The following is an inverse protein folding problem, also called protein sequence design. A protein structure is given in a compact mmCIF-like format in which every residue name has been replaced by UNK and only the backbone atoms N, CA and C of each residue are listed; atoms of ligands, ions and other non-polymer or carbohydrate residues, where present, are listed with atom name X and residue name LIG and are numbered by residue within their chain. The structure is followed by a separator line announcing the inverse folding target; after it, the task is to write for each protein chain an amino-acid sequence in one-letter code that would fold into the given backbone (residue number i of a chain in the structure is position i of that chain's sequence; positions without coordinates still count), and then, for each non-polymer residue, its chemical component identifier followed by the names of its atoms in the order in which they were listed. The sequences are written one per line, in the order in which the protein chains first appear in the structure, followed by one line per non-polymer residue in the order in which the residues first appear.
data_IF_838336469966
#
_entry.id   IF_838336469966
#
_cell.length_a   1.000
_cell.length_b   1.000
_cell.length_c   1.000
_cell.angle_alpha   90.00
_cell.angle_beta   90.00
_cell.angle_gamma   90.00
#
_symmetry.space_group_name_H-M   'P 1'
#
loop_
_entity.id
_entity.type
_entity.pdbx_description
1 polymer ?
#
# COMPACT_ATOMS: atom_id res chain seq x y z
N UNK A 1 -0.72 -21.11 7.75
CA UNK A 1 -0.42 -20.72 9.14
C UNK A 1 -1.35 -19.63 9.41
N UNK A 2 -1.92 -19.28 10.07
CA UNK A 2 -3.26 -17.98 10.90
C UNK A 2 -2.02 -17.11 11.75
N UNK A 3 -1.99 -15.80 11.78
CA UNK A 3 -1.61 -15.01 12.51
C UNK A 3 -3.20 -13.67 13.25
N UNK A 4 -2.86 -13.69 14.65
CA UNK A 4 -3.90 -12.90 14.67
C UNK A 4 -3.83 -12.36 16.27
N UNK A 5 -3.82 -11.12 16.54
CA UNK A 5 -3.43 -10.77 18.16
C UNK A 5 -4.69 -11.03 19.18
N UNK A 6 -5.62 -11.63 18.80
CA UNK A 6 -6.67 -12.52 19.47
C UNK A 6 -6.59 -13.62 19.06
N UNK A 7 -6.19 -14.48 18.77
CA UNK A 7 -5.67 -15.88 18.43
C UNK A 7 -5.29 -16.83 19.42
N UNK A 8 -5.72 -17.88 19.66
CA UNK A 8 -5.57 -18.91 21.02
C UNK A 8 -4.14 -19.14 21.53
N UNK A 9 -3.17 -18.62 20.04
CA UNK A 9 -2.21 -19.43 20.07
C UNK A 9 -1.47 -20.73 20.23
N UNK A 10 -2.07 -21.25 19.94
CA UNK A 10 -2.24 -23.04 19.91
C UNK A 10 -1.16 -23.92 18.21
N UNK A 11 -0.30 -24.36 18.27
CA UNK A 11 0.37 -24.83 16.83
C UNK A 11 -0.54 -26.19 16.73
N UNK A 12 -1.12 -25.93 15.26
CA UNK A 12 0.08 -25.69 14.56
C UNK A 12 -0.92 -24.36 13.70
N UNK A 13 -1.22 -23.88 14.48
CA UNK A 13 -1.45 -22.36 14.14
C UNK A 13 -2.79 -22.26 12.30
N UNK A 14 -3.91 -23.93 12.49
CA UNK A 14 -4.06 -24.20 11.34
C UNK A 14 -5.32 -23.57 11.02
N UNK A 15 -5.61 -22.36 11.68
CA UNK A 15 -6.96 -21.69 11.67
C UNK A 15 -7.28 -20.48 12.63
N UNK A 16 -7.85 -19.53 12.05
CA UNK A 16 -7.94 -18.42 13.07
C UNK A 16 -8.48 -18.44 14.53
N UNK A 17 -9.24 -19.49 15.19
CA UNK A 17 -9.25 -19.40 16.55
C UNK A 17 -7.90 -20.27 17.15
N UNK A 18 -7.02 -20.95 16.53
CA UNK A 18 -5.71 -21.36 17.01
C UNK A 18 -4.43 -20.37 16.46
N UNK A 19 -4.81 -19.50 15.97
CA UNK A 19 -3.62 -18.38 15.18
C UNK A 19 -2.53 -18.26 16.39
N UNK A 20 -1.26 -18.34 15.44
CA UNK A 20 -0.63 -17.15 16.49
C UNK A 20 -0.98 -16.26 16.76
N UNK A 21 -0.21 -15.71 18.06
CA UNK A 21 -0.67 -14.12 18.85
C UNK A 21 0.10 -13.13 17.93
N UNK A 22 1.68 -13.71 17.32
CA UNK A 22 2.25 -12.86 16.35
C UNK A 22 3.40 -13.56 15.74
N UNK A 23 3.66 -12.97 14.66
CA UNK A 23 4.70 -13.80 13.67
C UNK A 23 5.85 -14.31 14.12
N UNK A 24 6.40 -13.93 15.41
CA UNK A 24 7.36 -14.73 15.88
C UNK A 24 7.37 -16.03 16.35
N UNK A 25 5.83 -16.24 16.74
CA UNK A 25 5.21 -17.68 17.43
C UNK A 25 5.48 -18.93 16.52
N UNK A 26 5.39 -18.30 15.39
CA UNK A 26 5.16 -19.27 14.20
C UNK A 26 6.46 -19.51 13.71
N UNK A 27 7.45 -19.10 13.63
CA UNK A 27 8.73 -19.41 13.25
C UNK A 27 9.87 -20.67 13.45
N UNK A 28 9.44 -21.13 14.57
CA UNK A 28 9.96 -22.70 14.20
C UNK A 28 8.92 -23.51 13.70
N UNK A 29 7.48 -23.53 13.14
CA UNK A 29 7.32 -24.04 12.33
C UNK A 29 7.28 -24.43 10.96
N UNK A 30 7.80 -22.94 10.83
CA UNK A 30 8.19 -22.68 9.24
C UNK A 30 8.22 -24.18 7.99
N UNK A 31 8.37 -24.01 7.14
CA UNK A 31 8.72 -25.25 6.32
C UNK A 31 8.47 -24.31 4.94
N UNK A 32 9.49 -24.86 3.76
CA UNK A 32 9.08 -23.77 2.50
C UNK A 32 7.52 -24.67 1.74
N UNK A 33 7.37 -23.91 1.09
CA UNK A 33 5.73 -23.76 0.66
C UNK A 33 4.77 -23.43 1.35
N UNK A 34 5.18 -23.16 2.93
CA UNK A 34 3.82 -22.42 3.87
C UNK A 34 3.05 -20.84 3.07
N UNK A 35 2.15 -21.23 3.80
CA UNK A 35 1.58 -19.83 3.23
C UNK A 35 0.74 -19.56 4.56
N UNK A 36 1.21 -18.14 5.06
CA UNK A 36 0.76 -17.60 6.33
C UNK A 36 -0.04 -16.40 6.31
N UNK A 37 -1.10 -16.21 6.91
CA UNK A 37 -1.75 -15.57 6.45
C UNK A 37 -2.25 -14.69 7.95
N UNK A 38 -1.95 -13.20 7.54
CA UNK A 38 -1.70 -12.36 8.66
C UNK A 38 -3.17 -11.51 9.08
N UNK A 39 -4.31 -11.27 9.62
CA UNK A 39 -5.04 -10.64 10.06
C UNK A 39 -4.79 -9.09 10.91
N UNK A 40 -5.16 -8.50 10.65
CA UNK A 40 -5.51 -6.90 11.33
C UNK A 40 -4.37 -6.84 12.48
N UNK A 41 -3.52 -6.22 12.84
CA UNK A 41 -3.35 -5.87 14.37
C UNK A 41 -2.16 -5.19 14.22
N UNK A 42 -1.50 -4.65 15.32
CA UNK A 42 0.16 -4.22 15.40
C UNK A 42 0.43 -5.76 15.95
N UNK A 43 1.49 -5.95 15.72
CA UNK A 43 2.40 -7.23 15.92
C UNK A 43 3.92 -6.52 16.85
N UNK A 44 3.97 -6.50 18.03
CA UNK A 44 5.21 -5.76 18.66
C UNK A 44 5.75 -6.86 18.59
N UNK A 45 7.23 -6.56 17.71
CA UNK A 45 8.05 -7.33 17.61
C UNK A 45 9.25 -7.15 18.70
N UNK A 46 9.25 -8.68 19.57
CA UNK A 46 10.40 -8.81 20.64
C UNK A 46 11.21 -9.50 19.82
N UNK A 47 11.85 -9.93 18.91
CA UNK A 47 13.39 -10.05 17.89
C UNK A 47 12.89 -9.95 16.02
N UNK A 48 14.13 -9.93 15.56
CA UNK A 48 13.70 -9.56 13.98
C UNK A 48 13.01 -10.86 13.47
N UNK A 49 11.84 -10.65 12.62
CA UNK A 49 11.29 -12.01 12.31
C UNK A 49 12.24 -12.34 11.04
N UNK A 50 12.84 -13.48 10.78
CA UNK A 50 13.97 -13.92 10.04
C UNK A 50 12.92 -15.21 9.16
N UNK A 51 13.17 -14.94 7.90
CA UNK A 51 12.23 -15.91 6.43
C UNK A 51 14.04 -16.30 6.31
N UNK A 52 13.93 -17.55 6.46
CA UNK A 52 14.89 -18.18 5.91
C UNK A 52 14.06 -19.69 5.21
N UNK A 53 13.19 -19.78 5.35
CA UNK A 53 11.97 -20.53 4.11
C UNK A 53 11.42 -19.66 2.94
N UNK A 54 11.66 -20.51 1.82
CA UNK A 54 10.40 -20.19 0.65
C UNK A 54 8.77 -20.65 0.77
N UNK A 55 8.53 -19.25 1.39
CA UNK A 55 6.92 -18.76 1.86
C UNK A 55 6.37 -17.97 1.73
N UNK A 56 5.24 -17.80 1.90
CA UNK A 56 4.60 -16.77 1.44
C UNK A 56 3.70 -15.88 2.59
N UNK A 57 4.13 -14.80 3.45
CA UNK A 57 4.09 -14.15 4.43
C UNK A 57 3.33 -13.41 3.73
N UNK A 58 1.58 -12.93 3.75
CA UNK A 58 0.69 -11.87 3.27
C UNK A 58 -0.01 -11.31 4.85
N UNK A 59 -0.29 -10.47 4.10
CA UNK A 59 -1.94 -9.39 5.57
C UNK A 59 -2.77 -9.87 4.21
N UNK A 60 -3.92 -10.03 5.00
CA UNK A 60 -5.00 -10.08 5.03
C UNK A 60 -5.24 -8.65 4.52
N UNK A 61 -5.30 -7.69 5.11
CA UNK A 61 -6.04 -6.02 4.47
C UNK A 61 -4.79 -5.49 4.13
N UNK A 62 -3.53 -5.83 3.75
CA UNK A 62 -2.64 -4.44 3.14
C UNK A 62 -1.94 -3.66 4.32
N UNK A 63 -0.91 -3.00 3.82
CA UNK A 63 -0.02 -2.29 4.88
C UNK A 63 -0.76 -1.65 6.02
N UNK A 64 -1.90 -0.60 5.79
CA UNK A 64 -2.74 0.39 6.39
C UNK A 64 -3.45 -1.25 7.83
N UNK A 65 -3.89 -2.28 7.60
CA UNK A 65 -4.17 -2.83 8.65
C UNK A 65 -3.46 -4.10 9.67
N UNK A 66 -1.97 -4.08 9.05
CA UNK A 66 -1.17 -4.77 9.60
C UNK A 66 0.09 -4.85 9.69
N UNK A 67 0.72 -4.38 10.93
CA UNK A 67 2.00 -3.58 11.24
C UNK A 67 2.62 -4.18 11.99
N UNK A 68 4.12 -5.10 11.65
CA UNK A 68 4.94 -5.06 11.94
C UNK A 68 5.83 -4.07 13.02
N UNK A 69 5.66 -3.79 14.10
CA UNK A 69 6.21 -2.43 15.39
C UNK A 69 7.29 -3.12 16.01
N UNK A 70 8.45 -2.73 15.59
CA UNK A 70 9.68 -2.35 16.69
C UNK A 70 10.02 -2.15 17.38
N UNK A 71 9.09 -1.22 17.60
CA UNK A 71 9.01 -0.46 18.79
C UNK A 71 10.26 -0.09 19.48
N UNK A 72 10.90 0.27 18.81
CA UNK A 72 12.61 0.57 19.28
C UNK A 72 13.36 0.00 20.02
N UNK A 73 12.83 -1.53 19.65
CA UNK A 73 13.79 -2.53 20.72
C UNK A 73 14.07 -3.81 19.77
N UNK A 74 14.20 -3.87 18.41
CA UNK A 74 14.58 -4.76 17.29
C UNK A 74 15.91 -3.61 16.31
N UNK A 75 16.91 -3.95 16.57
CA UNK A 75 17.49 -3.38 15.20
C UNK A 75 17.20 -4.12 13.89
N UNK A 76 16.36 -4.82 13.45
CA UNK A 76 15.69 -5.08 12.44
C UNK A 76 13.99 -5.51 12.65
N UNK A 77 12.78 -5.29 12.18
CA UNK A 77 12.08 -5.62 12.09
C UNK A 77 11.87 -7.31 11.13
N UNK A 78 12.12 -6.96 9.86
CA UNK A 78 12.22 -8.17 9.11
C UNK A 78 14.04 -8.36 8.45
N UNK A 79 13.89 -10.08 8.11
CA UNK A 79 15.17 -10.16 7.48
C UNK A 79 14.56 -12.12 6.38
N UNK A 80 14.29 -11.23 5.37
CA UNK A 80 14.44 -12.37 4.45
C UNK A 80 15.77 -12.75 3.67
N UNK A 81 15.98 -14.03 3.44
CA UNK A 81 17.47 -14.60 3.11
C UNK A 81 17.44 -16.03 1.93
N UNK A 82 15.57 -15.67 1.59
CA UNK A 82 15.59 -16.69 0.53
C UNK A 82 14.97 -15.99 -0.75
N UNK A 83 14.93 -16.94 -1.76
CA UNK A 83 14.42 -16.40 -3.36
C UNK A 83 13.10 -16.46 -3.13
N UNK A 84 12.58 -17.72 -2.45
CA UNK A 84 11.12 -18.02 -2.84
C UNK A 84 10.00 -17.08 -2.07
N UNK A 85 10.75 -16.46 -0.71
CA UNK A 85 9.76 -16.05 0.08
C UNK A 85 9.39 -14.77 -0.35
N UNK A 86 7.97 -14.11 -0.07
CA UNK A 86 7.35 -13.37 -0.54
C UNK A 86 6.84 -12.84 0.36
N UNK A 87 7.05 -11.73 0.77
CA UNK A 87 6.18 -10.74 2.54
C UNK A 87 5.32 -9.66 1.22
N UNK A 88 3.97 -9.78 1.63
CA UNK A 88 3.39 -8.90 1.11
C UNK A 88 2.27 -8.28 2.02
N UNK A 89 2.33 -6.83 1.73
CA UNK A 89 1.31 -5.89 2.29
C UNK A 89 1.03 -5.70 3.88
N UNK A 90 2.51 -5.12 4.75
CA UNK A 90 2.65 -4.94 5.54
C UNK A 90 3.04 -2.80 5.63
N UNK A 91 2.79 -2.79 6.89
CA UNK A 91 3.33 -1.78 7.60
C UNK A 91 4.72 -2.36 8.09
N UNK A 92 5.67 -1.76 8.47
CA UNK A 92 6.99 -1.95 9.12
C UNK A 92 7.67 -0.44 9.63
N UNK A 93 7.79 -0.58 10.70
CA UNK A 93 7.69 0.50 11.44
C UNK A 93 8.85 0.37 13.16
N UNK A 94 9.30 1.30 13.57
CA UNK A 94 9.58 1.21 14.53
C UNK A 94 11.21 0.66 14.90
N UNK A 95 11.99 0.24 13.69
CA UNK A 95 13.52 -0.81 13.88
C UNK A 95 14.27 0.58 14.61
N UNK A 96 15.02 0.22 15.46
CA UNK A 96 15.84 0.97 15.69
C UNK A 96 17.40 0.70 16.08
N UNK A 97 18.25 0.72 15.26
CA UNK A 97 19.76 0.10 15.61
C UNK A 97 20.48 -0.51 14.18
N UNK A 98 19.52 -0.60 12.85
CA UNK A 98 19.90 -1.94 11.92
C UNK A 98 19.37 -1.09 11.09
N UNK A 99 18.10 -2.13 9.96
CA UNK A 99 17.29 -1.31 9.36
C UNK A 99 15.91 -1.58 9.50
N UNK A 100 14.69 -1.04 8.73
CA UNK A 100 13.72 -1.55 9.30
C UNK A 100 13.35 -3.41 8.67
N UNK A 101 13.99 -3.28 7.15
CA UNK A 101 13.99 -4.77 6.13
C UNK A 101 15.31 -4.46 5.93
N UNK A 102 15.77 -5.76 6.08
CA UNK A 102 17.30 -6.65 5.55
C UNK A 102 16.23 -7.64 4.37
N UNK A 103 16.88 -7.39 3.29
CA UNK A 103 16.19 -8.24 2.02
C UNK A 103 17.26 -8.97 1.01
N UNK A 104 17.96 -9.64 1.85
CA UNK A 104 19.32 -10.53 0.66
C UNK A 104 18.73 -11.53 -0.20
N UNK A 105 17.53 -11.74 -0.27
CA UNK A 105 16.88 -12.70 -1.63
C UNK A 105 15.27 -12.46 -1.37
N UNK A 106 14.59 -12.71 -2.02
CA UNK A 106 12.83 -13.00 -2.48
C UNK A 106 12.35 -11.79 -2.64
N UNK A 107 11.18 -11.26 -2.11
CA UNK A 107 10.66 -10.66 -2.56
C UNK A 107 9.72 -9.46 -1.48
N UNK A 108 9.71 -8.04 -1.06
CA UNK A 108 8.69 -7.82 -0.09
C UNK A 108 8.44 -6.36 -1.47
N UNK A 109 6.82 -6.75 -0.97
CA UNK A 109 5.53 -5.73 -1.64
C UNK A 109 4.77 -5.49 -1.12
N UNK A 110 4.07 -4.59 -2.10
CA UNK A 110 2.99 -3.63 -1.16
C UNK A 110 2.91 -2.95 0.54
N UNK A 111 3.99 -2.74 0.55
CA UNK A 111 4.59 -2.83 1.73
C UNK A 111 4.55 -0.84 2.11
N UNK A 112 4.67 -0.52 3.34
CA UNK A 112 4.76 0.55 3.62
C UNK A 112 6.02 0.55 4.65
N UNK A 113 6.69 1.16 4.31
CA UNK A 113 8.20 1.30 5.29
C UNK A 113 8.85 2.37 5.80
N UNK A 114 8.18 2.27 7.01
CA UNK A 114 8.35 3.73 7.61
C UNK A 114 8.77 4.48 9.04
N UNK A 115 9.47 5.25 9.41
CA UNK A 115 9.67 5.84 10.43
C UNK A 115 10.95 4.78 11.44
N UNK A 116 11.49 3.79 10.18
CA UNK A 116 12.84 3.20 11.13
C UNK A 116 14.38 4.17 11.25
N UNK A 117 15.21 3.66 12.19
CA UNK A 117 16.14 4.70 12.49
C UNK A 117 17.40 3.09 11.98
N UNK A 118 18.39 3.86 11.53
CA UNK A 118 19.08 2.99 11.37
C UNK A 118 20.80 3.83 10.86
N UNK A 119 21.84 2.51 10.66
CA UNK A 119 23.14 3.36 10.18
C UNK A 119 23.26 3.51 8.66
N UNK A 120 22.85 2.53 8.04
CA UNK A 120 22.57 2.13 6.74
C UNK A 120 21.01 1.32 6.14
N UNK A 121 20.65 1.82 5.01
CA UNK A 121 19.19 1.37 4.61
C UNK A 121 18.33 1.22 5.52
N UNK A 122 17.99 2.87 6.54
CA UNK A 122 17.32 2.84 8.02
C UNK A 122 16.03 2.44 7.28
N UNK A 123 15.38 2.39 5.93
CA UNK A 123 14.09 1.75 6.07
C UNK A 123 14.19 0.40 5.45
N UNK A 124 15.37 0.39 4.44
CA UNK A 124 15.30 -0.94 3.85
C UNK A 124 17.29 -1.27 3.46
N UNK A 125 17.58 -2.14 3.74
CA UNK A 125 18.87 -2.91 3.19
C UNK A 125 18.33 -4.02 2.39
N UNK A 126 18.74 -3.80 0.90
CA UNK A 126 18.56 -4.71 -0.32
C UNK A 126 19.47 -5.13 -0.80
N UNK A 127 20.51 -6.16 -0.60
CA UNK A 127 21.14 -7.34 -1.27
C UNK A 127 20.90 -8.01 -2.17
N UNK A 128 20.92 -7.87 -3.51
CA UNK A 128 20.10 -9.29 -4.47
C UNK A 128 18.17 -8.59 -4.63
N UNK A 129 17.90 -8.81 -3.26
CA UNK A 129 16.46 -8.58 -3.17
C UNK A 129 15.47 -7.82 -4.09
N UNK A 130 14.40 -8.07 -4.28
CA UNK A 130 13.18 -7.01 -4.78
C UNK A 130 12.25 -6.68 -4.20
N UNK A 131 12.51 -5.23 -4.07
CA UNK A 131 11.13 -4.44 -3.42
C UNK A 131 10.38 -4.02 -4.51
N UNK A 132 9.02 -3.89 -4.30
CA UNK A 132 8.13 -4.02 -5.50
C UNK A 132 7.04 -3.06 -4.69
N UNK A 133 6.32 -1.73 -5.13
CA UNK A 133 5.21 -1.52 -4.80
C UNK A 133 4.92 -0.88 -2.96
N UNK A 134 5.93 -0.44 -2.84
CA UNK A 134 6.20 -0.25 -1.85
C UNK A 134 6.50 1.48 -1.10
N UNK A 135 5.92 2.05 -0.28
CA UNK A 135 6.30 3.26 0.04
C UNK A 135 7.01 3.26 1.27
N UNK A 136 8.18 3.67 0.68
CA UNK A 136 9.52 3.89 1.68
C UNK A 136 9.93 5.30 2.06
N UNK A 137 8.89 5.42 3.55
CA UNK A 137 9.33 7.14 3.45
C UNK A 137 9.26 7.18 5.64
N UNK A 138 10.48 8.30 5.49
CA UNK A 138 10.39 8.79 6.78
C UNK A 138 11.11 8.43 7.99
N UNK A 139 11.95 7.16 7.05
CA UNK A 139 13.26 6.68 7.91
C UNK A 139 14.40 7.37 8.08
N UNK A 140 15.22 7.00 8.60
CA UNK A 140 16.18 8.50 9.17
C UNK A 140 17.47 7.31 9.43
N UNK A 141 18.77 7.34 8.63
CA UNK A 141 20.17 6.74 8.58
C UNK A 141 20.88 7.82 9.40
N UNK A 142 21.72 7.20 10.35
CA UNK A 142 23.01 7.82 10.57
C UNK A 142 24.43 8.04 9.61
N UNK A 143 24.16 7.38 8.53
CA UNK A 143 24.93 7.06 7.58
C UNK A 143 24.55 7.82 5.95
N UNK A 144 24.28 6.24 5.50
CA UNK A 144 24.10 6.25 4.38
C UNK A 144 22.42 5.60 3.86
N UNK A 145 21.59 6.30 2.78
CA UNK A 145 20.65 5.31 2.57
C UNK A 145 19.70 5.52 3.75
N UNK A 146 18.80 6.85 3.48
CA UNK A 146 17.94 6.98 4.45
C UNK A 146 16.76 6.20 4.25
N UNK A 147 16.45 6.43 3.00
CA UNK A 147 15.24 5.21 3.19
C UNK A 147 15.74 3.68 3.04
N UNK A 148 16.65 3.50 1.45
CA UNK A 148 17.01 2.29 0.92
C UNK A 148 18.29 2.45 0.73
N UNK A 149 19.48 1.38 1.07
CA UNK A 149 20.69 1.23 0.92
C UNK A 149 20.65 0.09 -0.31
N UNK A 150 20.90 -0.29 -1.56
CA UNK A 150 20.88 -1.12 -2.51
C UNK A 150 22.07 -1.55 -3.40
N UNK A 151 22.29 -3.23 -2.75
CA UNK A 151 23.26 -3.63 -3.84
C UNK A 151 22.72 -4.73 -4.64
N UNK A 152 22.84 -4.63 -5.92
CA UNK A 152 22.79 -5.84 -7.20
C UNK A 152 21.01 -6.14 -6.88
N UNK A 153 20.11 -4.78 -6.21
CA UNK A 153 19.18 -4.99 -6.00
C UNK A 153 17.97 -4.59 -7.24
N UNK A 154 16.76 -5.18 -7.27
CA UNK A 154 15.50 -4.55 -7.85
C UNK A 154 14.73 -3.60 -7.17
N UNK A 155 14.39 -2.42 -7.97
CA UNK A 155 13.12 -2.05 -7.23
C UNK A 155 12.08 -1.43 -7.83
N UNK A 156 11.32 -1.48 -7.71
CA UNK A 156 9.80 -1.28 -8.57
C UNK A 156 9.19 -0.62 -8.29
N UNK A 157 7.98 0.11 -9.03
CA UNK A 157 7.05 1.03 -8.67
C UNK A 157 7.00 1.08 -7.43
N UNK A 158 8.10 2.03 -7.03
CA UNK A 158 8.17 2.09 -5.50
C UNK A 158 7.92 3.99 -5.23
N UNK A 159 7.51 4.37 -4.62
CA UNK A 159 7.65 6.06 -4.03
C UNK A 159 8.45 5.80 -3.06
N UNK A 160 9.76 6.82 -2.83
CA UNK A 160 10.61 6.57 -2.03
C UNK A 160 11.21 8.51 -1.10
N UNK A 161 10.08 8.14 -0.18
CA UNK A 161 10.00 10.17 0.08
C UNK A 161 10.10 10.46 1.53
N UNK A 162 10.75 11.81 1.94
CA UNK A 162 10.57 12.62 2.76
C UNK A 162 11.61 11.31 3.97
N UNK A 163 12.76 10.92 3.26
CA UNK A 163 13.67 9.80 4.36
C UNK A 163 14.93 10.97 4.15
N UNK A 164 15.54 10.60 5.54
CA UNK A 164 17.16 11.28 5.47
C UNK A 164 17.97 10.64 5.86
N UNK A 165 19.05 10.88 5.23
CA UNK A 165 20.66 10.53 5.62
C UNK A 165 21.11 11.55 6.39
N UNK A 166 22.39 10.95 7.38
CA UNK A 166 23.50 12.16 7.37
C UNK A 166 24.08 12.16 5.91
N UNK A 167 25.32 11.33 5.52
CA UNK A 167 25.48 11.16 4.65
C UNK A 167 25.22 11.24 3.08
N UNK A 168 24.98 10.71 2.76
CA UNK A 168 24.53 10.24 1.16
C UNK A 168 23.47 9.71 0.67
N UNK A 169 22.77 10.05 0.03
CA UNK A 169 21.25 8.86 -0.43
C UNK A 169 20.79 8.88 0.49
N UNK A 170 19.74 10.05 0.87
CA UNK A 170 18.72 10.31 2.04
C UNK A 170 17.45 9.37 1.73
N UNK A 171 17.02 9.25 0.13
CA UNK A 171 16.30 8.41 -0.79
C UNK A 171 16.74 7.07 -0.60
N UNK A 172 18.09 6.78 -1.35
CA UNK A 172 18.61 5.77 -2.44
C UNK A 172 19.57 6.03 -2.14
N UNK A 173 20.69 5.07 -1.60
CA UNK A 173 21.79 5.06 -1.68
C UNK A 173 22.07 3.69 -2.61
N UNK A 174 23.25 3.65 -3.61
CA UNK A 174 23.28 2.58 -4.61
C UNK A 174 25.02 2.03 -4.41
N UNK A 175 25.24 1.00 -4.34
CA UNK A 175 26.25 0.50 -4.19
C UNK A 175 26.88 -0.59 -4.94
N UNK A 176 27.12 0.25 -6.43
CA UNK A 176 27.43 -0.15 -7.36
C UNK A 176 28.64 -1.25 -7.61
N UNK A 177 29.40 -1.06 -6.30
CA UNK A 177 30.67 -2.08 -6.22
C UNK A 177 30.53 -3.31 -5.85
N UNK A 178 29.05 -3.57 -5.17
CA UNK A 178 29.01 -4.64 -4.70
C UNK A 178 27.59 -5.42 -5.74
N UNK A 179 27.34 -4.48 -6.58
CA UNK A 179 26.30 -4.85 -7.48
C UNK A 179 25.39 -3.99 -8.43
N UNK A 180 25.08 -4.25 -9.33
CA UNK A 180 24.20 -3.25 -10.22
C UNK A 180 23.10 -3.68 -9.73
N UNK A 181 22.44 -2.58 -9.45
CA UNK A 181 20.70 -2.20 -8.66
C UNK A 181 20.22 -1.49 -10.00
N UNK A 182 19.01 -2.16 -10.45
CA UNK A 182 17.95 -2.03 -11.02
C UNK A 182 16.61 -1.49 -10.59
N UNK A 183 16.61 0.02 -11.20
CA UNK A 183 15.31 0.88 -10.32
C UNK A 183 14.75 1.52 -11.77
N UNK A 184 13.11 1.24 -11.39
CA UNK A 184 12.49 1.02 -12.56
C UNK A 184 10.77 1.60 -11.92
N UNK A 185 10.09 2.45 -12.70
CA UNK A 185 8.88 3.23 -12.46
C UNK A 185 8.78 4.12 -10.96
N UNK A 186 9.69 4.32 -10.46
CA UNK A 186 10.07 4.70 -8.82
C UNK A 186 10.61 6.29 -8.97
N UNK A 187 9.64 6.77 -7.78
CA UNK A 187 9.93 8.04 -7.54
C UNK A 187 10.39 8.39 -6.37
N UNK A 188 11.54 9.13 -6.30
CA UNK A 188 12.73 9.34 -5.48
C UNK A 188 12.59 11.11 -5.59
N UNK A 189 12.23 11.31 -4.43
CA UNK A 189 11.83 12.56 -3.87
C UNK A 189 11.35 13.22 -2.89
N UNK A 190 11.82 14.42 -2.64
CA UNK A 190 11.70 14.83 -1.18
C UNK A 190 12.15 14.33 0.02
N UNK A 191 13.45 14.11 -0.50
CA UNK A 191 14.55 13.25 0.90
C UNK A 191 15.40 14.16 0.95
N UNK A 192 16.24 13.92 2.13
CA UNK A 192 17.80 15.13 2.80
C UNK A 192 18.59 14.23 3.09
N UNK A 193 19.89 14.63 2.36
CA UNK A 193 21.00 13.89 2.73
C UNK A 193 21.82 15.22 3.08
N UNK A 194 22.52 14.82 4.34
CA UNK A 194 23.37 16.64 4.94
C UNK A 194 24.96 16.31 4.02
N UNK A 195 25.55 15.08 3.09
CA UNK A 195 26.68 15.81 2.28
C UNK A 195 26.15 15.87 0.99
N UNK A 196 25.67 15.04 0.49
CA UNK A 196 24.84 14.88 -1.25
C UNK A 196 24.23 13.97 -1.44
N UNK A 197 23.63 14.06 -2.70
CA UNK A 197 22.82 12.82 -3.21
C UNK A 197 21.33 12.65 -2.47
N UNK A 198 20.54 13.92 -2.11
CA UNK A 198 19.49 13.60 -0.88
C UNK A 198 18.46 12.77 -1.51
N UNK A 199 17.88 12.83 -3.03
CA UNK A 199 17.42 12.29 -3.40
C UNK A 199 17.80 10.69 -3.84
N UNK A 200 18.85 10.35 -4.67
CA UNK A 200 19.48 9.33 -5.36
C UNK A 200 21.21 10.06 -5.00
N UNK A 201 21.40 9.03 -4.39
CA UNK A 201 23.31 8.62 -4.71
C UNK A 201 23.76 7.21 -4.94
N UNK A 202 24.74 7.45 -6.00
CA UNK A 202 24.95 6.56 -6.44
C UNK A 202 27.19 6.20 -6.51
N UNK A 203 27.61 5.18 -5.84
CA UNK A 203 28.88 5.26 -6.33
C UNK A 203 29.72 5.71 -7.46
N UNK A 204 29.31 4.99 -8.26
CA UNK A 204 29.15 4.91 -9.79
C UNK A 204 28.31 5.10 -10.67
N UNK A 205 27.72 6.15 -10.87
CA UNK A 205 26.65 6.68 -11.26
C UNK A 205 26.22 5.76 -13.37
N UNK A 206 27.44 5.83 -13.69
CA UNK A 206 27.36 5.51 -15.24
C UNK A 206 26.85 3.61 -14.75
N UNK A 207 27.48 2.89 -13.89
CA UNK A 207 26.46 1.40 -13.72
C UNK A 207 25.23 1.28 -13.14
N UNK A 208 24.36 2.68 -13.13
CA UNK A 208 22.72 2.68 -12.88
C UNK A 208 22.00 2.49 -13.71
N UNK A 209 21.20 1.20 -13.71
CA UNK A 209 20.10 1.36 -14.56
C UNK A 209 18.94 1.76 -14.14
N UNK A 210 18.53 3.12 -14.67
CA UNK A 210 17.02 3.57 -13.71
C UNK A 210 16.06 3.54 -15.92
N UNK A 211 14.81 2.99 -15.06
CA UNK A 211 13.77 3.18 -16.47
C UNK A 211 12.66 3.84 -15.74
N UNK A 212 11.86 4.76 -16.48
CA UNK A 212 10.75 5.11 -16.35
C UNK A 212 11.00 5.75 -14.88
N UNK A 213 12.15 6.38 -14.50
CA UNK A 213 12.12 7.12 -12.79
C UNK A 213 11.55 8.33 -12.83
N UNK A 214 10.82 8.78 -11.76
CA UNK A 214 10.81 10.41 -11.05
C UNK A 214 11.78 10.61 -10.04
N UNK A 215 12.80 11.17 -10.69
CA UNK A 215 14.00 11.88 -9.50
C UNK A 215 14.18 13.22 -9.75
N UNK A 216 13.64 14.56 -9.11
CA UNK A 216 13.65 15.73 -9.44
C UNK A 216 15.23 16.38 -9.74
N UNK A 217 16.04 16.02 -8.48
CA UNK A 217 17.41 15.87 -8.46
C UNK A 217 18.55 15.56 -9.31
N UNK A 218 18.08 14.73 -9.89
CA UNK A 218 18.84 13.51 -10.82
C UNK A 218 18.66 13.68 -12.82
N UNK A 219 19.16 14.54 -13.00
CA UNK A 219 19.24 14.08 -14.65
C UNK A 219 19.90 13.13 -15.56
N UNK A 220 19.59 11.95 -15.50
CA UNK A 220 19.93 11.17 -16.19
C UNK A 220 19.37 9.96 -16.84
N UNK A 221 19.69 9.32 -18.30
CA UNK A 221 18.36 8.80 -18.89
C UNK A 221 17.50 7.44 -17.71
N UNK A 222 16.51 7.69 -18.36
CA UNK A 222 15.88 6.76 -17.57
C UNK A 222 15.08 7.22 -16.36
N UNK A 223 15.26 8.86 -15.91
CA UNK A 223 14.92 9.59 -15.17
C UNK A 223 14.08 10.68 -16.04
N UNK A 224 13.55 11.11 -15.06
CA UNK A 224 12.79 12.54 -15.48
C UNK A 224 12.23 13.48 -13.77
N UNK A 225 13.26 14.74 -14.44
CA UNK A 225 13.38 15.60 -13.56
C UNK A 225 12.38 16.74 -12.86
N UNK A 226 11.15 16.57 -13.08
CA UNK A 226 9.58 17.37 -13.14
C UNK A 226 9.33 16.80 -11.56
N UNK A 227 8.75 17.85 -10.82
CA UNK A 227 8.32 17.71 -9.71
C UNK A 227 6.90 16.89 -9.94
N UNK A 228 6.85 15.45 -8.78
CA UNK A 228 6.52 14.65 -8.81
C UNK A 228 4.49 14.86 -8.30
N UNK A 229 4.46 15.85 -7.62
CA UNK A 229 3.28 16.73 -7.52
C UNK A 229 2.21 16.03 -6.53
N UNK A 230 2.77 15.49 -5.69
CA UNK A 230 2.17 15.00 -4.64
C UNK A 230 1.14 15.95 -3.57
N UNK A 231 -0.44 15.20 -3.26
CA UNK A 231 -1.86 16.11 -2.89
C UNK A 231 -0.87 16.93 -1.51
N UNK A 232 -0.65 15.86 -0.27
CA UNK A 232 -0.39 16.95 0.59
C UNK A 232 1.12 15.53 1.21
N UNK A 233 2.15 16.37 0.89
CA UNK A 233 3.50 15.41 1.46
C UNK A 233 3.80 15.75 2.95
N UNK A 234 3.46 16.60 3.43
CA UNK A 234 3.63 17.32 4.76
C UNK A 234 2.91 16.48 5.49
N UNK A 235 1.61 16.02 5.47
CA UNK A 235 0.71 14.79 6.43
C UNK A 235 0.95 13.79 5.72
N UNK A 236 2.12 13.20 4.61
CA UNK A 236 2.29 11.77 4.38
C UNK A 236 0.82 11.52 3.39
N UNK A 237 0.47 12.14 2.75
CA UNK A 237 -0.37 11.98 1.39
C UNK A 237 0.66 12.14 0.30
N UNK A 238 0.70 10.67 -0.05
CA UNK A 238 2.11 10.91 -1.46
C UNK A 238 1.32 10.29 -2.54
N UNK A 239 0.15 10.44 -3.03
CA UNK A 239 -0.69 10.12 -3.60
C UNK A 239 -0.83 11.76 -5.02
N UNK A 240 -0.96 11.36 -6.26
CA UNK A 240 -0.27 12.63 -7.20
C UNK A 240 -1.52 13.11 -7.22
N UNK A 241 -0.73 14.53 -7.93
CA UNK A 241 -2.32 15.22 -7.62
C UNK A 241 -2.57 15.10 -9.43
N UNK A 242 -3.72 15.67 -9.91
CA UNK A 242 -3.84 15.43 -11.38
C UNK A 242 -3.34 16.08 -12.43
N UNK A 243 -2.08 17.24 -12.22
CA UNK A 243 -1.20 17.84 -12.98
C UNK A 243 0.01 16.94 -12.96
N UNK A 244 0.30 16.10 -12.09
CA UNK A 244 1.22 15.36 -11.90
C UNK A 244 2.07 14.48 -13.46
N UNK A 245 3.32 14.56 -13.77
CA UNK A 245 3.64 14.15 -14.45
C UNK A 245 4.07 12.72 -14.63
N UNK A 246 3.89 12.36 -13.34
CA UNK A 246 3.80 10.65 -12.98
C UNK A 246 3.38 9.80 -13.78
N UNK A 247 1.86 10.74 -14.08
CA UNK A 247 0.63 9.86 -14.25
C UNK A 247 0.91 9.65 -15.66
N UNK A 248 -0.01 8.21 -16.02
CA UNK A 248 0.64 7.39 -17.55
C UNK A 248 2.02 7.68 -18.03
N UNK A 249 2.87 7.50 -17.11
CA UNK A 249 4.30 8.00 -17.57
C UNK A 249 5.04 6.36 -17.21
N UNK A 250 4.55 5.58 -16.39
CA UNK A 250 5.71 4.55 -16.23
C UNK A 250 5.38 3.40 -17.58
N UNK A 251 6.35 2.61 -16.88
CA UNK A 251 6.62 1.29 -18.08
C UNK A 251 5.65 0.11 -17.77
N UNK A 252 4.96 -0.49 -18.53
CA UNK A 252 4.05 -1.79 -18.56
C UNK A 252 4.65 -3.06 -18.47
N UNK A 253 6.11 -3.21 -18.10
CA UNK A 253 5.97 -4.46 -17.97
C UNK A 253 6.42 -4.86 -16.45
N UNK A 254 5.46 -6.33 -16.15
CA UNK A 254 5.76 -7.01 -15.14
C UNK A 254 5.34 -5.85 -13.69
N UNK A 255 4.56 -5.29 -13.64
CA UNK A 255 4.33 -4.14 -12.77
C UNK A 255 2.89 -5.15 -11.53
N UNK A 256 2.67 -4.37 -10.37
CA UNK A 256 1.42 -5.43 -9.86
C UNK A 256 0.32 -5.05 -10.53
N UNK A 257 -1.03 -5.94 -10.17
CA UNK A 257 -1.87 -5.41 -10.55
C UNK A 257 -3.27 -4.23 -9.70
N UNK A 258 -2.42 -4.04 -8.52
CA UNK A 258 -2.77 -3.49 -7.87
C UNK A 258 -1.57 -2.42 -7.15
N UNK A 259 -2.14 -1.44 -6.79
CA UNK A 259 -1.03 -0.04 -5.99
C UNK A 259 -1.31 -0.40 -4.35
N UNK A 260 -0.42 0.27 -3.98
CA UNK A 260 -0.41 -0.05 -2.51
C UNK A 260 -1.29 0.54 -1.70
N UNK A 261 -2.56 1.16 -1.96
CA UNK A 261 -3.40 1.28 -1.68
C UNK A 261 -4.90 0.06 -1.81
N UNK A 262 -4.32 -0.83 -2.92
CA UNK A 262 -5.10 -1.99 -3.69
C UNK A 262 -6.49 -1.03 -4.78
N UNK A 263 -6.17 0.10 -5.44
CA UNK A 263 -6.43 0.35 -6.42
C UNK A 263 -5.87 -0.32 -7.84
N UNK A 264 -6.79 -0.84 -8.92
CA UNK A 264 -6.69 -1.34 -9.87
C UNK A 264 -5.65 -0.31 -10.71
N UNK A 265 -4.56 -1.45 -11.49
CA UNK A 265 -3.70 -0.98 -12.18
C UNK A 265 -3.61 -1.60 -13.98
N UNK A 266 -3.39 -1.14 -14.73
CA UNK A 266 -3.10 0.40 -15.04
C UNK A 266 -4.38 1.02 -15.17
N UNK A 267 -4.85 2.10 -14.95
CA UNK A 267 -5.92 3.36 -15.11
C UNK A 267 -5.34 4.78 -16.03
N UNK A 268 -5.98 4.78 -16.55
CA UNK A 268 -6.02 5.66 -17.52
C UNK A 268 -5.81 7.21 -17.32
N UNK A 269 -5.05 8.20 -16.64
CA UNK A 269 -5.05 9.59 -16.55
C UNK A 269 -5.49 10.39 -17.70
N UNK A 270 -4.83 11.84 -18.04
CA UNK A 270 -5.26 12.51 -18.57
C UNK A 270 -4.70 12.17 -20.31
N UNK A 271 -3.79 11.75 -19.90
CA UNK A 271 -3.42 11.64 -21.28
C UNK A 271 -4.20 10.78 -22.42
N UNK A 272 -4.49 11.53 -23.52
CA UNK A 272 -5.55 11.24 -24.33
C UNK A 272 -4.87 10.46 -25.24
N UNK A 273 -4.48 9.11 -25.90
CA UNK A 273 -3.93 8.56 -26.62
C UNK A 273 -3.98 6.84 -26.24
N UNK A 274 -4.93 6.02 -25.82
CA UNK A 274 -4.93 4.76 -26.76
C UNK A 274 -4.44 3.41 -26.00
N UNK A 275 -3.19 3.93 -24.99
CA UNK A 275 -2.64 2.70 -24.31
C UNK A 275 -2.53 2.98 -22.42
N UNK A 276 -3.54 2.65 -21.55
CA UNK A 276 -3.36 2.95 -20.09
C UNK A 276 -1.87 2.28 -20.03
N UNK A 277 -0.95 3.12 -19.55
CA UNK A 277 0.16 3.13 -18.96
C UNK A 277 0.07 3.52 -17.40
N UNK A 278 0.58 2.65 -16.30
CA UNK A 278 0.95 2.56 -14.90
C UNK A 278 1.32 3.80 -14.85
N UNK A 279 0.98 4.23 -13.41
CA UNK A 279 1.66 6.15 -12.85
C UNK A 279 3.05 5.18 -12.46
N UNK A 280 3.98 6.22 -12.34
CA UNK A 280 5.38 6.41 -11.72
C UNK A 280 5.29 6.08 -10.51
N UNK A 281 5.22 4.92 -9.53
CA UNK A 281 5.51 4.99 -8.04
C UNK A 281 4.73 4.11 -7.57
N UNK A 282 4.50 4.31 -6.32
CA UNK A 282 3.52 2.93 -5.44
C UNK A 282 2.36 3.44 -5.43
N UNK A 283 1.47 4.47 -5.88
CA UNK A 283 0.34 5.01 -6.44
C UNK A 283 -0.35 4.60 -7.52
N UNK A 284 -1.28 4.12 -7.92
CA UNK A 284 -2.36 4.58 -9.07
C UNK A 284 -3.38 5.49 -8.94
N UNK A 285 -3.38 7.04 -9.86
CA UNK A 285 -3.81 7.71 -9.83
C UNK A 285 -5.43 7.97 -10.48
N UNK A 286 -6.34 8.41 -10.10
CA UNK A 286 -7.90 7.79 -10.28
C UNK A 286 -8.57 8.95 -10.46
N UNK A 287 -8.77 9.15 -11.90
CA UNK A 287 -9.62 10.28 -12.56
C UNK A 287 -10.89 10.04 -12.23
N UNK A 288 -11.33 11.66 -11.20
CA UNK A 288 -12.65 11.79 -10.80
C UNK A 288 -13.04 12.53 -12.08
N UNK A 289 -13.83 11.85 -13.12
CA UNK A 289 -14.48 13.43 -13.86
C UNK A 289 -14.15 14.25 -14.70
N UNK A 290 -13.20 13.63 -15.64
CA UNK A 290 -12.78 14.98 -17.22
C UNK A 290 -13.11 14.12 -18.38
N UNK A 291 -13.36 12.81 -18.51
CA UNK A 291 -13.36 12.29 -19.69
C UNK A 291 -14.69 12.17 -20.55
N UNK A 292 -15.09 12.13 -21.16
CA UNK A 292 -16.36 11.48 -22.07
C UNK A 292 -16.80 10.44 -21.04
N UNK A 293 -17.88 10.31 -20.21
CA UNK A 293 -18.15 9.27 -19.36
C UNK A 293 -19.63 8.74 -19.56
N UNK A 294 -20.35 8.31 -20.52
CA UNK A 294 -21.40 8.31 -21.56
C UNK A 294 -22.30 7.78 -20.67
N UNK A 295 -22.16 7.26 -19.14
CA UNK A 295 -23.52 6.40 -18.80
C UNK A 295 -23.61 7.37 -17.40
N UNK A 296 -22.85 8.18 -16.70
CA UNK A 296 -22.18 9.41 -15.86
C UNK A 296 -22.03 8.37 -14.45
N UNK A 297 -21.41 7.26 -14.51
CA UNK A 297 -20.91 6.88 -13.47
C UNK A 297 -19.98 6.99 -12.60
N UNK A 298 -19.18 7.87 -13.13
CA UNK A 298 -17.71 8.24 -12.47
C UNK A 298 -16.48 8.16 -12.37
N UNK A 299 -16.67 6.89 -13.61
CA UNK A 299 -15.70 6.30 -14.48
C UNK A 299 -15.64 7.42 -15.39
N UNK A 300 -14.78 6.75 -16.63
CA UNK A 300 -14.51 7.78 -18.07
C UNK A 300 -14.49 6.42 -19.04
N UNK A 301 -15.74 6.86 -20.25
CA UNK A 301 -15.22 5.57 -21.62
C UNK A 301 -14.38 5.15 -21.90
N UNK A 302 -12.68 6.14 -20.97
CA UNK A 302 -11.79 5.48 -21.99
C UNK A 302 -11.32 4.77 -20.83
N UNK A 303 -11.48 4.90 -19.44
CA UNK A 303 -10.60 4.02 -18.22
C UNK A 303 -11.68 2.60 -18.16
N UNK A 304 -13.22 2.91 -18.86
CA UNK A 304 -13.71 1.37 -19.08
C UNK A 304 -13.10 0.73 -19.91
N UNK A 305 -12.83 1.23 -21.36
CA UNK A 305 -12.51 0.36 -22.34
C UNK A 305 -11.61 -0.32 -22.43
N UNK A 306 -10.10 0.64 -21.57
CA UNK A 306 -9.09 0.73 -21.76
C UNK A 306 -7.88 -0.13 -20.18
N UNK A 307 -8.76 0.64 -19.65
CA UNK A 307 -8.24 0.44 -17.82
C UNK A 307 -8.94 -0.72 -17.33
N UNK A 308 -9.92 -0.89 -16.98
CA UNK A 308 -11.01 -1.75 -16.21
C UNK A 308 -11.64 -2.65 -17.24
N UNK A 309 -11.80 -2.68 -18.62
CA UNK A 309 -12.52 -3.49 -19.73
C UNK A 309 -13.96 -3.60 -19.45
N UNK A 310 -14.28 -2.46 -18.51
CA UNK A 310 -15.93 -2.30 -18.21
C UNK A 310 -16.98 -1.88 -19.91
N UNK A 311 -18.10 -1.33 -19.72
CA UNK A 311 -18.77 -1.17 -20.99
C UNK A 311 -19.08 0.50 -20.54
N UNK A 312 -18.79 1.09 -21.85
CA UNK A 312 -18.80 2.80 -21.36
C UNK A 312 -20.13 3.38 -21.59
N UNK A 313 -21.21 2.54 -22.08
CA UNK A 313 -22.34 3.13 -21.68
C UNK A 313 -23.54 1.93 -20.51
N UNK A 314 -22.96 1.36 -19.87
CA UNK A 314 -23.78 0.80 -18.63
C UNK A 314 -22.73 1.07 -17.59
N UNK A 315 -23.05 1.91 -16.74
CA UNK A 315 -23.02 2.54 -15.66
C UNK A 315 -22.79 1.58 -14.32
N UNK A 316 -23.22 -0.05 -14.57
CA UNK A 316 -22.72 -1.40 -13.97
C UNK A 316 -22.95 -2.36 -14.82
N UNK A 317 -21.56 -2.93 -14.98
CA UNK A 317 -21.32 -3.41 -16.03
C UNK A 317 -21.45 -4.73 -15.77
N UNK A 318 -22.03 -5.67 -14.16
CA UNK A 318 -21.77 -6.84 -13.88
C UNK A 318 -23.46 -7.30 -13.43
N UNK A 319 -24.32 -5.67 -13.53
CA UNK A 319 -25.54 -5.80 -12.97
C UNK A 319 -25.79 -5.88 -11.27
N UNK A 320 -24.68 -5.98 -10.71
CA UNK A 320 -24.87 -6.18 -9.26
C UNK A 320 -25.79 -5.17 -8.53
N UNK A 321 -25.49 -3.62 -8.67
CA UNK A 321 -26.11 -2.63 -8.58
C UNK A 321 -25.13 -1.70 -8.00
N UNK A 322 -24.28 -1.80 -7.83
CA UNK A 322 -23.02 -0.92 -7.67
C UNK A 322 -22.50 -0.72 -8.82
N UNK A 323 -21.99 0.67 -9.58
CA UNK A 323 -22.06 1.23 -10.74
C UNK A 323 -20.22 1.17 -10.71
N UNK A 324 -19.63 1.30 -11.96
CA UNK A 324 -18.49 1.05 -12.07
C UNK A 324 -16.99 1.35 -11.42
N UNK A 325 -17.66 2.91 -11.86
CA UNK A 325 -16.85 3.81 -11.22
C UNK A 325 -16.48 3.82 -9.19
N UNK A 326 -17.69 3.47 -8.78
CA UNK A 326 -17.93 3.56 -7.64
C UNK A 326 -17.39 2.26 -6.60
N UNK A 327 -17.06 1.17 -7.75
CA UNK A 327 -16.55 0.32 -7.53
C UNK A 327 -15.14 0.26 -7.33
N UNK A 328 -14.52 1.02 -8.76
CA UNK A 328 -13.16 1.23 -8.41
C UNK A 328 -12.65 1.74 -7.74
N UNK A 329 -13.10 2.73 -7.04
CA UNK A 329 -13.11 3.58 -5.99
C UNK A 329 -13.12 2.72 -4.67
N UNK A 330 -14.01 1.85 -4.22
CA UNK A 330 -14.29 0.92 -3.52
C UNK A 330 -13.44 -0.34 -3.39
N UNK A 331 -12.62 -0.49 -4.39
CA UNK A 331 -11.90 -1.91 -4.60
C UNK A 331 -12.30 -2.63 -4.85
N UNK A 332 -13.57 -2.99 -5.36
CA UNK A 332 -14.51 -4.32 -6.11
C UNK A 332 -14.12 -4.57 -7.43
N UNK A 333 -14.20 -5.28 -7.99
CA UNK A 333 -14.44 -5.75 -9.05
C UNK A 333 -15.31 -5.31 -10.33
N UNK A 334 -15.39 -4.76 -10.99
CA UNK A 334 -16.75 -4.17 -11.57
C UNK A 334 -17.25 -4.85 -12.85
N UNK A 335 -16.74 -6.19 -13.10
CA UNK A 335 -16.40 -7.52 -13.88
C UNK A 335 -17.36 -8.26 -13.21
N UNK A 336 -17.64 -8.52 -11.58
CA UNK A 336 -17.54 -9.63 -10.89
C UNK A 336 -18.64 -9.63 -10.10
N UNK A 337 -20.11 -9.47 -10.00
CA UNK A 337 -21.28 -9.67 -9.46
C UNK A 337 -21.05 -9.72 -8.04
N UNK A 338 -20.14 -10.63 -7.72
CA UNK A 338 -19.99 -11.16 -6.09
C UNK A 338 -19.14 -10.29 -5.04
N UNK A 339 -18.38 -9.53 -5.98
CA UNK A 339 -17.43 -8.57 -5.73
C UNK A 339 -18.39 -7.16 -5.35
N UNK A 340 -19.43 -7.62 -4.20
CA UNK A 340 -20.18 -5.87 -3.69
C UNK A 340 -19.73 -5.01 -2.89
N UNK A 341 -19.89 -3.61 -3.22
CA UNK A 341 -19.69 -2.57 -1.81
C UNK A 341 -20.92 -2.30 -1.75
N UNK A 342 -21.96 -3.19 -0.43
CA UNK A 342 -22.95 -2.48 -0.20
C UNK A 342 -23.43 -2.44 1.33
N UNK A 343 -24.84 -2.68 1.43
CA UNK A 343 -24.84 -2.18 2.98
C UNK A 343 -25.99 -3.57 2.81
N UNK A 344 -25.20 -4.47 3.88
CA UNK A 344 -26.53 -5.39 4.00
C UNK A 344 -27.35 -5.72 4.78
N UNK A 345 -27.31 -4.65 5.59
CA UNK A 345 -28.85 -4.80 6.00
C UNK A 345 -28.69 -4.16 7.96
N UNK A 346 -29.25 -3.79 8.24
CA UNK A 346 -29.40 -2.90 9.32
C UNK A 346 -30.18 -3.77 10.68
N UNK A 347 -29.97 -4.16 11.71
CA UNK A 347 -30.49 -4.99 12.79
C UNK A 347 -30.52 -3.93 14.31
N UNK A 348 -31.65 -4.04 14.79
CA UNK A 348 -31.99 -3.46 16.12
C UNK A 348 -30.37 -4.32 17.22
N UNK A 349 -29.74 -3.54 17.81
CA UNK A 349 -28.72 -3.49 18.68
C UNK A 349 -29.38 -3.66 19.97
N UNK A 350 -28.51 -4.80 20.79
CA UNK A 350 -28.58 -5.21 22.10
C UNK A 350 -28.93 -4.21 22.99
N UNK A 351 -28.25 -2.88 22.87
CA UNK A 351 -28.88 -1.95 24.16
C UNK A 351 -30.01 -1.01 23.18
N UNK A 352 -30.79 -1.05 24.51
CA UNK A 352 -31.75 -0.06 23.90
C UNK A 352 -31.37 1.24 23.14
N UNK A 353 -32.15 1.54 21.95
CA UNK A 353 -32.04 2.49 20.99
C UNK A 353 -30.56 2.65 20.23
N UNK A 354 -30.16 1.26 20.05
CA UNK A 354 -28.77 1.04 19.33
C UNK A 354 -29.53 0.14 17.87
N UNK A 355 -28.68 0.44 16.91
CA UNK A 355 -28.91 -0.33 15.57
C UNK A 355 -27.51 -0.74 15.18
N UNK A 356 -27.44 -1.71 14.33
CA UNK A 356 -26.59 -2.83 13.75
C UNK A 356 -26.51 -2.44 12.42
N UNK A 357 -25.57 -1.61 11.96
CA UNK A 357 -25.34 -1.65 10.50
C UNK A 357 -24.20 -2.57 9.92
N UNK A 358 -24.71 -2.71 9.42
CA UNK A 358 -23.49 -4.11 8.22
C UNK A 358 -23.42 -3.92 6.79
N UNK A 359 -22.47 -4.01 6.46
CA UNK A 359 -21.98 -3.50 4.90
C UNK A 359 -21.01 -4.72 4.34
N UNK A 360 -20.67 -5.30 3.29
CA UNK A 360 -19.67 -5.42 2.57
C UNK A 360 -18.34 -4.98 2.52
N UNK A 361 -17.30 -5.77 3.24
CA UNK A 361 -16.25 -5.00 3.08
C UNK A 361 -14.78 -5.56 2.41
N UNK A 362 -14.47 -4.72 1.89
CA UNK A 362 -13.06 -4.81 1.18
C UNK A 362 -11.89 -4.56 1.52
N UNK A 363 -10.99 -5.94 1.29
CA UNK A 363 -10.43 -6.30 1.96
C UNK A 363 -8.72 -4.93 2.16
N UNK A 364 -8.41 -4.31 2.76
CA UNK A 364 -7.56 -3.12 3.34
C UNK A 364 -8.42 -1.25 2.81
N UNK A 365 -9.34 -1.22 2.84
CA UNK A 365 -10.33 -0.17 2.92
C UNK A 365 -10.41 0.55 4.07
N UNK A 366 -10.57 1.79 4.15
CA UNK A 366 -11.37 2.13 5.20
C UNK A 366 -13.00 2.43 4.85
N UNK A 367 -13.46 3.06 6.09
CA UNK A 367 -15.22 3.55 6.04
C UNK A 367 -15.55 4.63 6.51
N UNK A 368 -15.83 5.92 5.97
CA UNK A 368 -16.86 6.23 6.77
C UNK A 368 -18.26 6.50 7.14
N UNK A 369 -18.84 6.16 8.12
CA UNK A 369 -20.33 6.27 8.35
C UNK A 369 -20.80 7.89 8.39
N UNK A 370 -21.19 8.04 7.84
CA UNK A 370 -22.27 9.60 7.84
C UNK A 370 -23.71 9.69 8.14
N UNK A 371 -24.38 10.07 8.38
CA UNK A 371 -25.44 10.24 9.10
C UNK A 371 -26.04 11.69 8.95
N UNK A 372 -27.64 11.51 8.69
CA UNK A 372 -28.27 12.74 8.66
C UNK A 372 -29.57 12.11 9.41
N UNK A 373 -30.40 13.18 9.62
CA UNK A 373 -32.06 13.05 10.41
C UNK A 373 -32.83 13.57 9.13
N UNK A 374 -32.50 14.03 8.23
CA UNK A 374 -33.45 14.31 7.30
C UNK A 374 -32.56 14.19 5.96
N UNK A 375 -33.61 13.71 4.82
CA UNK A 375 -32.68 13.20 3.34
C UNK A 375 -32.31 14.67 2.36
N UNK A 376 -33.00 15.61 3.06
CA UNK A 376 -32.74 17.15 2.72
C UNK A 376 -32.09 17.93 3.12
N UNK A 377 -30.94 17.32 4.14
CA UNK A 377 -30.09 17.84 4.42
C UNK A 377 -28.79 16.95 4.13
N UNK A 378 -27.27 17.99 3.71
CA UNK A 378 -26.30 17.18 3.57
C UNK A 378 -25.88 16.12 5.16
N UNK A 379 -25.24 14.88 4.26
CA UNK A 379 -24.76 14.24 5.24
C UNK A 379 -23.48 14.24 6.55
N UNK A 380 -23.32 14.24 7.45
CA UNK A 380 -22.53 14.88 8.01
C UNK A 380 -21.59 13.55 9.05
N UNK A 381 -20.34 13.48 9.17
CA UNK A 381 -20.27 12.23 9.48
C UNK A 381 -19.98 12.35 10.93
N UNK A 382 -19.91 10.95 11.03
CA UNK A 382 -21.02 10.20 12.33
C UNK A 382 -19.39 9.68 12.72
N UNK A 383 -18.59 9.04 11.93
CA UNK A 383 -17.05 8.35 12.02
C UNK A 383 -16.46 8.23 11.01
N UNK A 384 -15.24 8.58 11.08
CA UNK A 384 -14.30 8.10 9.98
C UNK A 384 -13.30 6.95 10.09
N UNK A 385 -12.75 6.12 9.35
CA UNK A 385 -11.67 6.00 9.13
C UNK A 385 -11.70 3.98 9.95
N UNK A 386 -13.10 4.07 10.07
CA UNK A 386 -13.74 2.37 10.16
C UNK A 386 -12.65 1.53 9.51
N UNK A 387 -12.40 0.75 9.97
CA UNK A 387 -11.17 -0.41 9.77
C UNK A 387 -12.37 -1.48 8.81
N UNK A 388 -11.77 -1.63 7.93
CA UNK A 388 -12.07 -2.80 6.63
C UNK A 388 -12.11 -4.47 7.84
N UNK A 389 -13.18 -5.42 7.90
CA UNK A 389 -13.43 -6.92 8.38
C UNK A 389 -14.02 -7.21 7.42
N UNK A 390 -13.40 -7.55 6.48
CA UNK A 390 -13.82 -8.44 5.42
C UNK A 390 -14.73 -9.78 5.84
N UNK A 391 -15.52 -10.55 5.23
CA UNK A 391 -16.21 -9.68 4.42
C UNK A 391 -17.21 -8.69 4.75
N UNK A 392 -17.50 -8.73 5.75
CA UNK A 392 -18.98 -7.97 6.35
C UNK A 392 -18.10 -6.90 7.84
N UNK A 393 -18.43 -5.97 7.38
CA UNK A 393 -18.28 -4.92 8.47
C UNK A 393 -19.61 -5.16 9.41
N UNK A 394 -19.38 -4.79 10.65
CA UNK A 394 -20.25 -3.84 11.46
C UNK A 394 -19.90 -2.89 12.51
N UNK A 395 -20.80 -1.94 12.15
CA UNK A 395 -21.24 -0.70 13.38
C UNK A 395 -22.77 -0.54 14.11
N UNK A 396 -22.32 -0.28 15.00
CA UNK A 396 -23.55 -0.01 16.12
C UNK A 396 -23.52 1.93 16.62
N UNK A 397 -24.56 2.20 15.87
CA UNK A 397 -24.89 2.97 16.43
C UNK A 397 -26.12 3.68 17.54
N UNK A 398 -26.21 4.75 18.21
CA UNK A 398 -27.01 5.05 19.11
C UNK A 398 -27.88 6.33 18.35
N UNK A 399 -29.36 5.53 17.92
CA UNK A 399 -30.73 6.44 17.80
C UNK A 399 -31.47 6.51 18.87
N UNK A 400 -30.39 7.75 19.40
CA UNK A 400 -31.65 8.17 20.30
C UNK A 400 -32.66 8.49 19.59
N UNK A 401 -33.50 9.63 20.75
CA UNK A 401 -35.00 10.12 20.54
C UNK A 401 -35.50 10.88 19.31
N UNK A 402 -34.97 10.49 18.07
CA UNK A 402 -34.68 11.41 16.99
C UNK A 402 -35.83 10.55 16.01
N UNK A 403 -36.86 10.92 15.46
CA UNK A 403 -37.90 9.88 15.02
C UNK A 403 -37.22 9.27 13.81
N UNK A 404 -36.82 9.75 13.26
CA UNK A 404 -35.94 9.19 11.52
C UNK A 404 -34.05 9.75 11.58
N UNK A 405 -33.74 8.56 11.11
CA UNK A 405 -32.23 8.73 10.86
C UNK A 405 -31.40 8.07 9.48
N UNK A 406 -31.21 8.78 8.38
CA UNK A 406 -30.23 8.22 7.20
C UNK A 406 -28.73 7.87 7.58
N UNK A 407 -28.60 6.71 7.07
CA UNK A 407 -27.22 6.41 7.36
C UNK A 407 -26.15 6.36 6.15
N UNK A 408 -25.09 6.40 5.40
CA UNK A 408 -24.47 6.13 4.28
C UNK A 408 -23.11 5.73 4.99
N UNK A 409 -22.65 4.36 4.19
CA UNK A 409 -21.47 3.94 4.17
C UNK A 409 -20.84 4.62 2.73
N UNK A 410 -19.02 5.22 3.15
CA UNK A 410 -18.60 5.22 2.47
C UNK A 410 -17.03 4.88 2.53
N UNK A 411 -16.60 4.39 1.42
CA UNK A 411 -15.02 4.41 1.60
C UNK A 411 -14.08 5.07 0.97
N UNK A 412 -12.79 5.21 2.20
CA UNK A 412 -12.04 6.18 2.55
C UNK A 412 -10.55 5.25 2.21
#
# INVERSE_FOLDING_TARGET
MYVAPSGGNIPPYSHWASAATNIMDLLPYLGSGTEVIVTNGVYPMRSAAHISYGIRLHSVNGPAAAILDGGGNVDHCLMIDHSNAVVDGFTIRGASGGSGVILFDGLLQNCVIVSNSGSTGAGAYLYRGRLRNCLVTRNNSSSVGGGIYAAGAQIENCTIVSNQAVDFGGGLFLDSQEGTSEVRNCIVALNSAEMDGSDLFANDLETVALDHCCIPTLAEPGSMTQDPQFVAPLSGNYRLMASSPCIDAGHNLGYPSLDVDRVGRPLVGWATGVVALIDIGAYEYVLLGSSKDSDGDGLSDTNELYGLHTNPADSDSDHDGSNDGSEAYAGTDPLQAASVFALLGATKGAATGSLVLQWSSVTGKTYALNARTNLFLPFSNHVSHLMAHPPVNAYTVTVGSVPTRFYEIQAE
#
